data_IF_192905040833
#
_entry.id   IF_192905040833
#
_cell.length_a   1.000
_cell.length_b   1.000
_cell.length_c   1.000
_cell.angle_alpha   90.00
_cell.angle_beta   90.00
_cell.angle_gamma   90.00
#
_symmetry.space_group_name_H-M   'P 1'
#
loop_
_entity.id
_entity.type
_entity.pdbx_description
1 polymer ?
#
# COMPACT_ATOMS: atom_id res chain seq x y z
N UNK A 1 17.10 7.75 15.41
CA UNK A 1 18.23 8.57 14.63
C UNK A 1 18.54 8.26 13.48
N UNK A 2 18.46 9.20 12.27
CA UNK A 2 18.04 9.13 10.84
C UNK A 2 19.28 10.30 10.20
N UNK A 3 19.43 9.87 9.43
CA UNK A 3 20.81 10.69 8.54
C UNK A 3 19.87 11.66 7.41
N UNK A 4 20.80 12.57 6.78
CA UNK A 4 20.33 13.82 5.60
C UNK A 4 20.57 12.69 4.71
N UNK A 5 19.72 12.64 3.70
CA UNK A 5 20.03 11.78 2.25
C UNK A 5 19.63 12.41 1.36
N UNK A 6 18.56 13.32 0.94
CA UNK A 6 18.39 13.92 -0.28
C UNK A 6 17.53 15.50 0.31
N UNK A 7 18.37 16.33 -0.24
CA UNK A 7 17.97 17.43 -0.17
C UNK A 7 17.28 18.35 -1.71
N UNK A 8 15.97 17.84 -1.61
CA UNK A 8 15.97 18.50 -3.08
C UNK A 8 14.98 20.14 -3.02
N UNK A 9 15.23 20.61 -1.23
CA UNK A 9 14.52 21.94 -1.29
C UNK A 9 13.34 22.40 -1.37
N UNK A 10 12.76 23.25 -2.20
CA UNK A 10 11.01 23.71 -2.04
C UNK A 10 10.58 23.33 -3.40
N UNK A 11 9.74 22.01 -3.46
CA UNK A 11 9.02 22.02 -4.48
C UNK A 11 7.31 22.04 -4.52
N UNK A 12 6.61 22.49 -5.45
CA UNK A 12 4.99 21.62 -5.51
C UNK A 12 5.15 20.39 -5.57
N UNK A 13 3.53 20.48 -5.32
CA UNK A 13 3.42 19.17 -5.57
C UNK A 13 3.91 18.63 -7.07
N UNK A 14 3.89 17.19 -7.12
CA UNK A 14 3.72 16.56 -8.74
C UNK A 14 3.10 16.69 -9.28
N UNK A 15 2.54 15.26 -8.39
CA UNK A 15 1.22 13.88 -8.85
C UNK A 15 -0.38 14.70 -8.42
N UNK A 16 0.20 15.98 -7.75
CA UNK A 16 -1.69 16.31 -7.54
C UNK A 16 -1.58 17.97 -7.75
N UNK A 17 -3.07 18.08 -7.53
CA UNK A 17 -3.33 19.77 -7.51
C UNK A 17 -2.34 20.34 -8.76
N UNK A 18 -3.29 20.03 -9.79
CA UNK A 18 -2.40 20.79 -11.01
C UNK A 18 -3.34 21.62 -11.20
N UNK A 19 -2.60 22.95 -11.76
CA UNK A 19 -3.01 24.24 -11.89
C UNK A 19 -3.73 23.74 -12.89
N UNK A 20 -4.79 24.77 -13.28
CA UNK A 20 -5.48 25.51 -14.27
C UNK A 20 -5.12 26.43 -15.38
N UNK A 21 -4.16 27.06 -14.59
CA UNK A 21 -3.59 28.32 -15.50
C UNK A 21 -2.41 28.51 -14.94
N UNK A 22 -1.44 29.30 -15.71
CA UNK A 22 -0.26 30.09 -15.64
C UNK A 22 -0.32 30.53 -14.34
N UNK A 23 -0.97 31.55 -13.84
CA UNK A 23 -1.09 32.54 -12.78
C UNK A 23 -0.83 31.18 -11.45
N UNK A 24 -1.80 30.61 -11.49
CA UNK A 24 -1.63 29.13 -10.67
C UNK A 24 -0.80 28.48 -10.75
N UNK A 25 -0.51 28.01 -11.79
CA UNK A 25 0.96 27.42 -11.38
C UNK A 25 2.39 27.96 -10.49
N UNK A 26 2.31 29.74 -10.89
CA UNK A 26 3.08 30.15 -10.47
C UNK A 26 2.64 30.74 -8.72
N UNK A 27 2.00 30.59 -8.48
CA UNK A 27 1.43 30.61 -6.98
C UNK A 27 1.45 29.37 -6.07
N UNK A 28 1.71 28.52 -6.86
CA UNK A 28 1.60 27.21 -6.02
C UNK A 28 2.56 26.71 -4.48
N UNK A 29 2.50 26.74 -3.80
CA UNK A 29 2.50 26.52 -2.47
C UNK A 29 3.98 25.57 -2.81
N UNK A 30 5.33 25.65 -2.16
CA UNK A 30 6.35 24.99 -2.23
C UNK A 30 6.68 24.16 -0.91
N UNK A 31 6.81 23.23 -0.96
CA UNK A 31 7.08 22.38 0.28
C UNK A 31 8.26 21.82 0.43
N UNK A 32 8.79 22.08 1.56
CA UNK A 32 10.19 20.83 1.99
C UNK A 32 10.47 19.69 1.36
N UNK A 33 11.60 19.76 0.57
CA UNK A 33 11.46 18.11 0.32
C UNK A 33 13.19 17.53 1.00
N UNK A 34 12.90 17.41 2.21
CA UNK A 34 14.36 17.28 3.35
C UNK A 34 13.86 15.65 3.76
N UNK A 35 14.77 15.03 3.12
CA UNK A 35 15.03 13.19 2.85
C UNK A 35 15.67 12.76 3.52
N UNK A 36 15.30 11.86 4.71
CA UNK A 36 16.65 11.39 5.48
C UNK A 36 16.48 9.80 5.19
N UNK A 37 17.54 9.16 5.68
CA UNK A 37 17.62 7.52 5.81
C UNK A 37 17.36 6.99 6.82
N UNK A 38 16.84 6.22 7.66
CA UNK A 38 17.52 5.08 8.43
C UNK A 38 18.92 4.35 8.37
N UNK A 39 19.66 4.83 9.29
CA UNK A 39 20.86 3.76 8.58
C UNK A 39 21.07 2.51 9.53
N UNK A 40 20.10 1.90 9.95
CA UNK A 40 19.65 0.28 10.62
C UNK A 40 18.85 -0.16 9.33
N UNK A 41 17.44 0.33 9.47
CA UNK A 41 16.72 -0.49 8.56
C UNK A 41 17.05 -0.10 6.28
N UNK A 42 17.49 1.41 6.02
CA UNK A 42 17.45 1.82 5.28
C UNK A 42 16.48 2.15 4.63
N UNK A 43 15.43 2.77 5.13
CA UNK A 43 14.30 3.46 5.17
C UNK A 43 14.62 4.87 5.29
N UNK A 44 13.48 5.18 3.77
CA UNK A 44 13.76 6.21 3.28
C UNK A 44 12.16 7.49 3.65
N UNK A 45 12.45 8.49 4.04
CA UNK A 45 11.30 9.06 4.14
C UNK A 45 11.35 10.94 4.13
N UNK A 46 10.56 11.82 3.65
CA UNK A 46 10.48 12.87 4.19
C UNK A 46 10.54 13.27 5.50
N UNK A 47 11.18 14.25 6.48
CA UNK A 47 11.31 14.16 7.58
C UNK A 47 9.67 15.57 7.68
N UNK A 48 9.59 16.27 6.60
CA UNK A 48 9.21 17.66 7.05
C UNK A 48 7.81 17.80 6.00
N UNK A 49 7.34 16.23 5.60
CA UNK A 49 5.73 15.89 5.33
C UNK A 49 4.89 15.80 6.28
N UNK A 50 4.27 16.85 6.02
CA UNK A 50 2.71 17.21 6.64
C UNK A 50 1.72 16.85 5.74
N UNK A 51 0.30 15.52 6.15
CA UNK A 51 -0.41 15.03 5.55
C UNK A 51 -1.52 15.95 4.92
N UNK A 52 -1.84 16.92 5.87
CA UNK A 52 -2.97 18.19 5.70
C UNK A 52 -2.59 18.87 4.47
N UNK A 53 -1.08 19.06 4.31
CA UNK A 53 -0.69 19.87 2.63
C UNK A 53 -0.91 19.26 1.82
N UNK A 54 -1.48 17.83 1.86
CA UNK A 54 -1.70 16.74 0.41
C UNK A 54 -3.80 17.26 0.49
N UNK A 55 -3.88 17.50 -0.78
CA UNK A 55 -5.38 17.25 -1.07
C UNK A 55 -5.79 15.98 -1.31
N UNK A 56 -5.81 15.30 -0.35
CA UNK A 56 -6.19 13.53 -0.77
C UNK A 56 -7.32 13.22 -1.02
N UNK A 57 -8.16 14.26 0.16
CA UNK A 57 -9.99 13.42 0.39
C UNK A 57 -10.60 14.28 -1.34
N UNK A 58 -9.94 15.91 -1.71
CA UNK A 58 -10.64 15.96 -2.88
C UNK A 58 -9.89 15.25 -4.20
N UNK A 59 -8.94 14.96 -4.06
CA UNK A 59 -8.11 14.30 -5.04
C UNK A 59 -7.37 13.47 -4.79
N UNK A 60 -7.88 11.89 -4.70
CA UNK A 60 -6.71 10.77 -4.16
C UNK A 60 -5.68 10.33 -5.44
N UNK A 61 -4.65 10.26 -5.14
CA UNK A 61 -3.54 9.93 -5.80
C UNK A 61 -4.39 8.63 -6.87
N UNK A 62 -4.39 8.87 -8.08
CA UNK A 62 -5.07 7.71 -9.54
C UNK A 62 -3.67 7.14 -9.63
N UNK A 63 -4.05 5.49 -9.84
CA UNK A 63 -3.04 4.40 -10.07
C UNK A 63 -3.49 4.57 -11.59
N UNK A 64 -2.53 4.55 -12.83
CA UNK A 64 -2.82 4.81 -14.07
C UNK A 64 -1.86 3.70 -14.82
N UNK A 65 -2.08 2.54 -14.22
CA UNK A 65 -1.68 0.91 -14.27
C UNK A 65 -2.34 0.42 -15.81
N UNK A 66 -2.30 0.95 -16.57
CA UNK A 66 -3.11 0.33 -17.64
C UNK A 66 -1.69 -0.63 -18.87
N UNK A 67 -0.82 -0.34 -18.18
CA UNK A 67 0.57 -1.47 -18.90
C UNK A 67 0.59 -2.69 -19.26
N UNK A 68 1.28 -3.31 -19.70
CA UNK A 68 1.37 -4.75 -20.42
C UNK A 68 2.46 -5.46 -19.23
N UNK A 69 2.86 -5.04 -18.82
CA UNK A 69 4.06 -5.48 -17.66
C UNK A 69 3.40 -5.23 -16.37
N UNK A 70 2.18 -4.63 -16.02
CA UNK A 70 1.97 -4.54 -14.75
C UNK A 70 0.75 -5.22 -14.81
N UNK A 71 -0.20 -5.78 -15.89
CA UNK A 71 -0.79 -6.96 -16.20
C UNK A 71 -0.26 -8.07 -15.68
N UNK A 72 0.85 -8.20 -16.22
CA UNK A 72 1.77 -9.04 -15.91
C UNK A 72 2.55 -9.57 -15.25
N UNK A 73 2.62 -8.77 -14.11
CA UNK A 73 2.48 -8.83 -12.47
C UNK A 73 1.66 -9.07 -12.24
N UNK A 74 0.37 -8.46 -12.11
CA UNK A 74 -0.77 -8.61 -11.66
C UNK A 74 -1.34 -10.23 -11.84
N UNK A 75 -1.09 -10.86 -12.97
CA UNK A 75 -1.41 -11.98 -13.51
C UNK A 75 -0.53 -13.16 -12.18
N UNK A 76 0.81 -12.76 -12.19
CA UNK A 76 2.02 -13.52 -11.29
C UNK A 76 1.67 -13.67 -9.76
N UNK A 77 0.95 -12.31 -9.39
CA UNK A 77 0.95 -12.15 -8.09
C UNK A 77 -0.31 -12.74 -7.81
N UNK A 78 -1.47 -13.08 -8.45
CA UNK A 78 -2.56 -13.54 -8.24
C UNK A 78 -2.11 -15.07 -8.22
N UNK A 79 -1.48 -15.41 -9.46
CA UNK A 79 -1.06 -16.83 -9.19
C UNK A 79 -0.73 -17.62 -8.32
N UNK A 80 0.50 -16.32 -7.69
CA UNK A 80 1.54 -17.20 -6.55
C UNK A 80 0.44 -16.83 -5.26
N UNK A 81 -0.21 -15.66 -5.58
CA UNK A 81 -1.49 -16.01 -4.28
C UNK A 81 -2.33 -17.25 -4.06
N UNK A 82 -3.29 -17.95 -5.20
CA UNK A 82 -4.27 -18.64 -4.95
C UNK A 82 -3.47 -20.03 -4.49
N UNK A 83 -1.74 -20.25 -5.17
CA UNK A 83 -1.27 -21.54 -4.82
C UNK A 83 -0.89 -21.88 -3.44
N UNK A 84 -1.31 -20.64 -2.70
CA UNK A 84 -1.10 -20.88 -1.12
C UNK A 84 -2.25 -21.32 -0.43
N UNK A 85 -3.56 -20.41 -0.97
CA UNK A 85 -4.80 -20.55 -0.30
C UNK A 85 -5.52 -22.19 -0.18
N UNK A 86 -5.99 -21.93 0.71
CA UNK A 86 -7.05 -23.64 0.85
C UNK A 86 -8.33 -23.03 -0.46
N UNK A 87 -9.03 -24.29 -0.65
CA UNK A 87 -10.46 -23.92 -1.46
C UNK A 87 -11.01 -23.48 -0.81
N UNK A 88 -12.07 -22.34 -1.92
CA UNK A 88 -12.99 -21.44 -0.72
C UNK A 88 -12.23 -20.54 0.24
N UNK A 89 -11.51 -19.72 -0.61
CA UNK A 89 -10.51 -19.00 0.77
C UNK A 89 -11.41 -17.65 0.91
N UNK A 90 -11.57 -17.07 2.05
CA UNK A 90 -11.59 -16.10 2.12
C UNK A 90 -10.38 -14.66 1.92
N UNK A 91 -10.56 -13.64 0.96
CA UNK A 91 -9.74 -13.09 0.92
C UNK A 91 -10.15 -11.75 1.18
N UNK A 92 -8.92 -10.61 2.27
CA UNK A 92 -9.14 -9.23 2.14
C UNK A 92 -8.09 -8.32 1.61
N UNK A 93 -8.86 -7.47 1.11
CA UNK A 93 -7.64 -6.44 0.40
C UNK A 93 -7.89 -4.88 1.13
N UNK A 94 -7.08 -4.47 1.48
CA UNK A 94 -6.80 -3.17 2.68
C UNK A 94 -6.02 -2.05 1.78
N UNK A 95 -7.24 -1.17 1.54
CA UNK A 95 -6.70 -0.08 0.39
C UNK A 95 -7.42 -0.64 -0.94
N UNK A 96 -8.54 -1.05 -1.20
CA UNK A 96 -8.74 -2.16 -2.54
C UNK A 96 -9.01 -0.73 -3.72
N UNK A 97 -9.76 0.44 -3.11
CA UNK A 97 -10.17 1.43 -4.41
C UNK A 97 -11.09 0.37 -5.01
N UNK A 98 -11.05 0.61 -6.40
CA UNK A 98 -11.81 0.25 -7.32
C UNK A 98 -12.23 -1.52 -7.28
N UNK A 99 -10.92 -1.79 -6.30
CA UNK A 99 -11.39 -3.53 -6.20
C UNK A 99 -10.51 -4.10 -7.71
N UNK A 100 -10.05 -3.69 -8.59
CA UNK A 100 -9.43 -4.55 -9.77
C UNK A 100 -8.79 -5.49 -9.09
N UNK A 101 -7.99 -5.70 -8.49
CA UNK A 101 -6.90 -6.73 -8.44
C UNK A 101 -7.97 -7.82 -7.44
N UNK A 102 -8.62 -7.23 -6.25
CA UNK A 102 -9.46 -8.18 -5.81
C UNK A 102 -10.65 -9.15 -6.98
N UNK A 103 -11.23 -8.38 -7.92
CA UNK A 103 -11.62 -9.21 -8.95
C UNK A 103 -10.91 -9.49 -10.03
N UNK A 104 -9.94 -10.16 -10.05
CA UNK A 104 -8.57 -10.56 -10.94
C UNK A 104 -8.30 -12.00 -9.82
N UNK A 105 -8.17 -11.19 -8.79
CA UNK A 105 -7.69 -12.40 -7.63
C UNK A 105 -9.41 -13.71 -7.73
N UNK A 106 -10.48 -13.01 -7.42
CA UNK A 106 -11.44 -14.44 -7.91
C UNK A 106 -11.82 -14.79 -9.09
N UNK A 107 -11.22 -14.16 -10.03
CA UNK A 107 -11.22 -15.07 -11.53
C UNK A 107 -10.49 -16.02 -11.34
N UNK A 108 -8.56 -15.44 -10.93
CA UNK A 108 -7.63 -16.82 -10.56
C UNK A 108 -8.00 -17.69 -9.43
N UNK A 109 -8.70 -17.51 -8.38
CA UNK A 109 -9.25 -18.90 -7.80
C UNK A 109 -10.33 -19.43 -8.39
N UNK A 110 -10.53 -19.56 -9.16
CA UNK A 110 -11.75 -20.10 -9.91
C UNK A 110 -12.73 -19.86 -9.36
N UNK A 111 -13.29 -18.48 -9.15
CA UNK A 111 -14.74 -18.01 -8.58
C UNK A 111 -15.32 -18.27 -7.25
N UNK A 112 -14.56 -19.38 -6.74
CA UNK A 112 -15.35 -19.71 -5.10
C UNK A 112 -14.87 -18.82 -3.72
N UNK A 113 -13.89 -17.77 -3.89
CA UNK A 113 -13.77 -17.39 -2.92
C UNK A 113 -14.32 -15.96 -2.69
N UNK A 114 -14.47 -16.10 -1.07
CA UNK A 114 -15.17 -14.68 -0.26
C UNK A 114 -14.13 -13.81 -0.54
N UNK A 115 -15.01 -12.80 -1.34
CA UNK A 115 -13.78 -11.43 -1.78
C UNK A 115 -14.33 -10.21 -0.48
N UNK A 116 -13.33 -9.45 0.31
CA UNK A 116 -13.59 -8.28 0.90
C UNK A 116 -13.04 -7.15 0.95
N UNK A 117 -13.25 -6.12 0.57
CA UNK A 117 -12.72 -4.98 0.07
C UNK A 117 -12.89 -3.93 1.21
N UNK A 118 -11.92 -3.17 1.45
CA UNK A 118 -11.91 -2.04 2.63
C UNK A 118 -11.17 -0.71 2.06
N UNK A 119 -11.69 0.41 1.67
CA UNK A 119 -11.13 1.76 1.17
C UNK A 119 -12.40 2.63 1.71
N UNK A 120 -12.08 3.57 2.00
CA UNK A 120 -12.82 4.71 1.82
C UNK A 120 -13.44 5.35 0.75
N UNK A 121 -12.55 5.47 0.18
CA UNK A 121 -13.00 5.65 -1.96
C UNK A 121 -13.72 4.30 -2.35
N UNK A 122 -13.96 3.00 -1.88
CA UNK A 122 -14.32 2.62 -2.72
C UNK A 122 -15.97 2.32 -2.55
N UNK A 123 -16.76 2.20 -3.70
CA UNK A 123 -18.26 2.17 -3.95
C UNK A 123 -18.59 0.63 -2.86
N UNK A 124 -19.75 0.78 -2.11
CA UNK A 124 -20.29 -0.11 -1.56
C UNK A 124 -20.98 -1.20 -2.49
N UNK A 125 -20.75 -2.33 -2.52
CA UNK A 125 -21.04 -3.35 -3.28
C UNK A 125 -20.86 -5.10 -2.41
N UNK A 126 -22.13 -5.24 -2.55
CA UNK A 126 -22.25 -7.17 -2.33
C UNK A 126 -23.46 -8.00 -2.83
N UNK A 127 -22.87 -9.13 -3.58
CA UNK A 127 -23.03 -10.30 -4.06
C UNK A 127 -22.07 -10.88 -4.98
N UNK A 128 -22.36 -11.38 -5.37
CA UNK A 128 -21.91 -12.48 -6.17
C UNK A 128 -20.14 -13.28 -5.51
N UNK A 129 -19.86 -12.96 -4.76
CA UNK A 129 -19.17 -13.51 -3.52
C UNK A 129 -18.09 -12.15 -3.28
N UNK A 130 -18.30 -10.79 -3.55
CA UNK A 130 -17.82 -9.25 -3.11
C UNK A 130 -18.45 -8.89 -1.94
N UNK A 131 -18.29 -8.04 -1.03
CA UNK A 131 -18.59 -7.82 -0.03
C UNK A 131 -17.47 -6.48 -0.14
N UNK A 132 -17.85 -4.64 -0.40
CA UNK A 132 -16.95 -3.55 -0.19
C UNK A 132 -17.77 -2.91 0.21
N UNK A 133 -16.68 -2.42 1.57
CA UNK A 133 -16.40 -1.25 2.50
C UNK A 133 -16.14 -0.32 2.14
N UNK A 134 -16.53 0.60 2.26
CA UNK A 134 -16.71 2.09 2.47
C UNK A 134 -16.06 2.80 3.59
N UNK A 135 -15.41 2.57 4.07
CA UNK A 135 -14.36 2.32 5.22
C UNK A 135 -13.09 2.23 5.40
N UNK A 136 -12.36 2.67 7.08
CA UNK A 136 -11.04 1.57 7.10
C UNK A 136 -11.44 0.44 7.60
N UNK A 137 -9.77 -0.37 7.47
CA UNK A 137 -10.31 -2.26 7.97
C UNK A 137 -10.07 -1.46 9.13
N UNK A 138 -10.44 -2.53 10.37
CA UNK A 138 -10.33 -2.28 12.08
C UNK A 138 -9.38 -3.28 12.13
N UNK A 139 -8.35 -3.98 12.03
CA UNK A 139 -7.58 -5.43 12.13
C UNK A 139 -7.97 -6.05 13.51
N UNK A 140 -8.03 -5.41 14.55
CA UNK A 140 -8.27 -6.44 15.59
C UNK A 140 -9.74 -6.74 15.74
N UNK A 141 -10.94 -5.76 15.13
CA UNK A 141 -12.48 -6.69 14.91
C UNK A 141 -12.56 -7.22 13.80
N UNK A 142 -11.85 -6.76 12.56
CA UNK A 142 -12.39 -7.41 11.17
C UNK A 142 -11.80 -8.58 11.15
N UNK A 143 -10.56 -8.73 11.13
CA UNK A 143 -9.63 -10.38 11.18
C UNK A 143 -10.17 -11.50 11.84
N UNK A 144 -10.79 -10.85 13.23
CA UNK A 144 -11.79 -11.94 14.07
C UNK A 144 -13.19 -12.23 13.53
N UNK A 145 -13.94 -11.28 12.68
CA UNK A 145 -15.09 -10.91 12.47
C UNK A 145 -14.83 -12.07 10.89
N UNK A 146 -13.94 -11.67 10.30
CA UNK A 146 -13.87 -12.19 8.59
C UNK A 146 -13.52 -13.45 8.70
N UNK A 147 -12.12 -13.53 9.65
CA UNK A 147 -11.26 -14.73 10.26
C UNK A 147 -10.46 -14.60 7.73
N UNK A 148 -9.74 -14.29 7.65
CA UNK A 148 -9.52 -14.22 6.15
C UNK A 148 -8.47 -15.30 6.41
N UNK A 149 -8.19 -15.95 5.45
CA UNK A 149 -6.70 -17.26 4.75
C UNK A 149 -5.78 -15.76 4.47
N UNK A 150 -6.42 -14.84 3.50
CA UNK A 150 -5.42 -14.01 2.92
C UNK A 150 -6.08 -12.73 3.21
N UNK A 151 -4.49 -11.74 3.47
CA UNK A 151 -4.87 -10.35 3.84
C UNK A 151 -3.97 -9.90 2.94
N UNK A 152 -4.18 -9.02 1.98
CA UNK A 152 -3.81 -8.12 0.70
C UNK A 152 -3.31 -6.27 1.38
N UNK A 153 -2.78 -5.61 1.08
CA UNK A 153 -1.81 -4.21 1.06
C UNK A 153 -1.02 -4.10 0.10
N UNK A 154 -1.60 -3.53 -1.05
CA UNK A 154 -0.86 -3.10 -2.08
C UNK A 154 -0.96 -1.72 -2.42
N UNK A 155 0.10 -1.14 -2.36
CA UNK A 155 0.28 0.38 -1.92
C UNK A 155 -0.13 1.35 -1.37
N UNK A 156 -0.12 0.78 0.15
CA UNK A 156 -0.73 1.40 0.72
C UNK A 156 0.08 2.04 2.37
N UNK A 157 0.72 1.13 2.56
CA UNK A 157 2.11 1.15 3.62
C UNK A 157 2.97 2.46 3.44
N UNK A 158 3.40 2.82 2.37
CA UNK A 158 4.15 4.43 1.84
C UNK A 158 3.24 4.97 2.34
N UNK A 159 2.10 5.06 2.73
CA UNK A 159 1.09 6.20 2.64
C UNK A 159 1.09 6.49 4.11
N UNK A 160 1.03 5.68 5.08
CA UNK A 160 0.73 5.42 6.47
C UNK A 160 1.96 6.11 7.17
N UNK A 161 1.66 6.74 8.31
CA UNK A 161 2.79 6.86 9.42
C UNK A 161 3.09 6.38 10.19
N UNK A 162 2.15 5.22 10.39
CA UNK A 162 2.94 4.30 11.47
C UNK A 162 2.71 2.72 10.34
N UNK A 163 3.41 2.43 9.56
CA UNK A 163 3.39 0.79 9.20
C UNK A 163 2.95 -0.02 9.89
N UNK A 164 3.99 -0.05 10.72
CA UNK A 164 4.27 -0.85 11.99
C UNK A 164 2.92 -1.48 12.98
N UNK A 165 2.29 -0.18 13.48
CA UNK A 165 1.34 -0.61 14.19
C UNK A 165 -0.05 -1.55 13.30
N UNK A 166 -0.14 -0.95 12.42
CA UNK A 166 -0.77 -1.65 11.36
C UNK A 166 -0.77 -3.42 11.26
N UNK A 167 0.68 -3.43 10.99
CA UNK A 167 1.38 -4.87 11.26
C UNK A 167 1.29 -5.64 11.97
N UNK A 168 1.63 -5.09 13.21
CA UNK A 168 1.50 -5.50 14.33
C UNK A 168 0.09 -6.11 14.50
N UNK A 169 -1.28 -5.12 14.32
CA UNK A 169 -2.23 -5.36 15.04
C UNK A 169 -2.97 -6.10 14.07
N UNK A 170 -2.74 -6.74 12.75
CA UNK A 170 -2.97 -7.65 11.84
C UNK A 170 -2.38 -8.86 12.37
N UNK A 171 -1.10 -8.91 12.64
CA UNK A 171 -0.45 -10.07 13.55
C UNK A 171 -1.23 -10.20 14.57
N UNK A 172 -1.60 -9.35 15.34
CA UNK A 172 -2.24 -9.75 16.62
C UNK A 172 -3.46 -10.40 16.44
N UNK A 173 -4.24 -9.84 15.70
CA UNK A 173 -5.59 -10.21 14.88
C UNK A 173 -5.70 -11.78 14.81
N UNK A 174 -4.53 -12.13 13.43
CA UNK A 174 -4.21 -13.13 13.25
C UNK A 174 -4.55 -14.49 14.14
N UNK A 175 -3.35 -13.93 15.21
CA UNK A 175 -2.82 -14.92 16.17
C UNK A 175 -4.55 -15.41 17.07
N UNK A 176 -5.28 -14.45 16.69
CA UNK A 176 -6.51 -15.23 17.38
C UNK A 176 -7.31 -16.24 16.66
N UNK A 177 -6.86 -16.44 14.91
CA UNK A 177 -7.74 -17.53 14.72
C UNK A 177 -7.34 -19.02 14.60
N UNK A 178 -8.08 -19.98 14.85
CA UNK A 178 -7.83 -21.27 14.44
C UNK A 178 -6.91 -21.60 13.34
N UNK A 179 -6.75 -20.86 12.63
CA UNK A 179 -6.47 -21.16 10.97
C UNK A 179 -4.81 -20.23 10.63
N UNK A 180 -4.18 -20.54 10.13
CA UNK A 180 -2.97 -19.97 9.16
C UNK A 180 -3.77 -18.84 8.72
N UNK A 181 -3.44 -17.59 8.45
CA UNK A 181 -3.77 -16.15 7.94
C UNK A 181 -2.23 -15.72 6.79
N UNK A 182 -2.41 -15.47 5.74
CA UNK A 182 -1.26 -15.42 4.63
C UNK A 182 -1.27 -13.43 4.64
N UNK A 183 -0.38 -12.61 5.09
CA UNK A 183 -0.17 -11.54 4.58
C UNK A 183 0.45 -10.87 3.31
N UNK A 184 -0.36 -10.72 2.27
CA UNK A 184 0.59 -10.48 0.91
C UNK A 184 0.85 -8.81 0.92
N UNK A 185 1.65 -8.01 1.40
CA UNK A 185 2.35 -6.89 0.83
C UNK A 185 2.82 -6.08 0.12
N UNK A 186 2.78 -5.48 -0.43
CA UNK A 186 3.30 -4.95 -2.12
C UNK A 186 3.78 -3.54 -2.04
N UNK A 187 4.64 -2.83 -2.06
CA UNK A 187 5.33 -1.52 -1.78
C UNK A 187 6.26 -0.78 -3.12
N UNK A 188 6.61 0.00 -3.42
CA UNK A 188 7.44 0.50 -4.82
C UNK A 188 8.71 0.14 -3.29
N UNK A 189 9.96 -0.56 -4.38
CA UNK A 189 10.98 -0.45 -4.03
C UNK A 189 12.33 0.74 -4.97
N UNK A 190 12.75 1.50 -3.70
CA UNK A 190 13.66 2.30 -3.76
C UNK A 190 15.05 1.95 -4.10
N UNK A 191 15.32 0.36 -4.27
CA UNK A 191 16.55 -0.06 -4.39
C UNK A 191 16.93 0.20 -5.54
N UNK A 192 16.37 0.20 -7.13
CA UNK A 192 16.45 0.40 -8.40
C UNK A 192 16.49 2.48 -8.38
N UNK A 193 15.98 2.81 -7.73
CA UNK A 193 16.16 4.40 -7.55
C UNK A 193 17.89 4.42 -7.30
N UNK A 194 18.18 3.79 -6.42
CA UNK A 194 19.41 4.00 -6.01
C UNK A 194 20.70 3.59 -7.08
N UNK A 195 20.09 2.64 -7.63
CA UNK A 195 21.56 1.81 -8.86
C UNK A 195 20.86 2.61 -9.90
N UNK A 196 20.20 3.73 -10.23
CA UNK A 196 19.80 4.70 -11.75
C UNK A 196 19.89 5.85 -11.12
N UNK A 197 20.05 6.57 -10.15
CA UNK A 197 20.16 7.78 -9.68
C UNK A 197 18.74 8.50 -10.15
N UNK A 198 17.39 7.91 -9.70
CA UNK A 198 16.55 8.80 -10.48
C UNK A 198 15.84 9.81 -9.78
N UNK A 199 16.35 10.71 -9.09
CA UNK A 199 15.60 11.61 -8.16
C UNK A 199 14.22 12.29 -8.47
N UNK A 200 13.94 11.59 -9.60
CA UNK A 200 12.12 11.99 -9.75
C UNK A 200 11.62 11.53 -8.77
N UNK A 201 11.70 10.24 -8.44
CA UNK A 201 10.81 10.05 -7.52
C UNK A 201 10.12 10.49 -6.21
N UNK A 202 11.61 11.20 -5.69
CA UNK A 202 11.43 11.88 -4.05
C UNK A 202 10.63 13.31 -4.62
N UNK A 203 9.87 12.71 -4.51
CA UNK A 203 8.31 14.02 -4.85
C UNK A 203 7.51 14.42 -2.96
N UNK A 204 6.74 15.46 -2.74
CA UNK A 204 6.81 15.97 -1.81
C UNK A 204 5.23 14.77 -1.10
N UNK A 205 4.54 14.16 -2.22
CA UNK A 205 3.69 13.55 -1.76
C UNK A 205 3.75 12.18 -1.82
N UNK A 206 5.20 11.62 -2.29
CA UNK A 206 5.43 10.11 -1.89
C UNK A 206 6.49 10.67 -0.55
N UNK A 207 5.68 10.36 0.48
CA UNK A 207 6.33 10.50 1.88
C UNK A 207 7.42 9.31 2.24
N UNK A 208 7.40 8.38 1.94
CA UNK A 208 7.73 6.85 2.65
C UNK A 208 8.14 5.94 1.48
N UNK A 209 9.39 5.59 1.45
CA UNK A 209 9.74 4.91 0.42
C UNK A 209 10.98 3.74 1.11
N UNK A 210 10.34 2.38 0.38
CA UNK A 210 10.84 1.12 1.35
C UNK A 210 12.37 0.54 0.14
N UNK A 211 13.41 0.29 1.17
CA UNK A 211 14.23 -0.29 0.70
C UNK A 211 14.10 -1.67 0.71
N UNK A 212 14.45 -2.71 0.12
CA UNK A 212 14.66 -4.10 0.16
C UNK A 212 14.57 -4.33 1.47
N UNK A 213 15.49 -3.99 2.55
CA UNK A 213 15.84 -4.12 3.91
C UNK A 213 14.68 -3.48 4.61
N UNK A 214 14.62 -2.08 4.41
CA UNK A 214 13.42 -1.66 5.42
C UNK A 214 12.34 -2.47 5.09
N UNK A 215 12.16 -2.90 4.02
CA UNK A 215 10.26 -3.93 3.96
C UNK A 215 10.47 -5.52 5.02
N UNK A 216 11.77 -5.51 4.44
CA UNK A 216 11.92 -6.97 5.37
C UNK A 216 12.14 -6.47 6.76
N UNK A 217 12.17 -5.71 7.32
CA UNK A 217 12.36 -5.16 8.54
C UNK A 217 11.04 -4.85 9.12
N UNK A 218 10.29 -4.62 8.72
CA UNK A 218 8.61 -4.07 8.74
C UNK A 218 7.84 -5.44 9.05
N UNK A 219 8.08 -6.35 7.62
CA UNK A 219 7.07 -7.58 7.98
C UNK A 219 8.02 -8.72 8.66
N UNK A 220 9.08 -8.70 9.12
CA UNK A 220 9.68 -8.97 10.45
C UNK A 220 8.25 -8.98 11.75
N UNK A 221 7.76 -8.05 11.86
CA UNK A 221 6.62 -7.69 12.83
C UNK A 221 5.56 -8.68 12.67
N UNK A 222 5.14 -9.19 11.75
CA UNK A 222 4.33 -9.94 11.44
C UNK A 222 4.20 -11.35 11.49
N UNK A 223 5.17 -11.33 13.45
CA UNK A 223 5.08 -13.10 13.73
C UNK A 223 4.50 -13.79 13.34
N UNK A 224 3.04 -13.64 13.76
CA UNK A 224 2.11 -14.58 13.66
C UNK A 224 0.94 -14.86 11.85
N UNK A 225 1.36 -13.78 11.48
CA UNK A 225 1.03 -14.20 9.78
C UNK A 225 2.50 -14.74 9.18
N UNK A 226 1.41 -15.79 8.12
CA UNK A 226 2.55 -16.32 6.95
C UNK A 226 2.78 -15.59 6.16
N UNK A 227 3.79 -14.66 6.37
CA UNK A 227 4.01 -13.63 5.31
C UNK A 227 4.76 -13.69 4.10
N UNK A 228 4.49 -13.40 2.97
CA UNK A 228 4.94 -13.41 1.72
C UNK A 228 5.69 -11.73 1.46
N UNK A 229 6.86 -11.73 1.28
CA UNK A 229 7.04 -9.84 0.68
C UNK A 229 7.39 -10.03 -0.60
N UNK A 230 6.84 -9.25 -1.08
CA UNK A 230 7.28 -8.92 -3.00
C UNK A 230 7.05 -7.12 -2.82
N UNK A 231 8.50 -7.05 -3.41
CA UNK A 231 9.43 -5.61 -3.73
C UNK A 231 9.47 -5.91 -5.57
#
# INVERSE_FOLDING_TARGET
MAVPFFDGGQQPLATLGWPASASEAMAMERLPHDFVQCPVCTHVWNRSFRYDAVPYRDSPNRMFNNGVIWQGHLADSCDRLVRRMPPHPTLVEIGCGEGHFLRALAKASGGDARILGFDPSTHPETGQGFEFHARLFEPLADVVRYAPDAIVIRHVIEHLTDPAALIEALAWGASQLDKPCWLFAESPCIDRVFATGRLADFFYEHTSHFTTNSFRTLMARARSLRAGAWL
#
